data_IF_431932787847
#
_entry.id   IF_431932787847
#
_cell.length_a   1.000
_cell.length_b   1.000
_cell.length_c   1.000
_cell.angle_alpha   90.00
_cell.angle_beta   90.00
_cell.angle_gamma   90.00
#
_symmetry.space_group_name_H-M   'P 1'
#
loop_
_entity.id
_entity.type
_entity.pdbx_description
1 polymer ?
#
# COMPACT_ATOMS: atom_id res chain seq x y z
N UNK A 1 14.60 -14.62 -29.91
CA UNK A 1 14.16 -13.71 -30.83
C UNK A 1 15.48 -12.92 -31.69
N UNK A 2 15.32 -13.12 -32.83
CA UNK A 2 16.18 -11.68 -33.58
C UNK A 2 15.50 -10.58 -33.61
N UNK A 3 15.67 -9.36 -32.53
CA UNK A 3 15.60 -8.61 -32.69
C UNK A 3 15.90 -7.21 -34.50
N UNK A 4 14.78 -6.88 -34.55
CA UNK A 4 15.38 -6.14 -35.79
C UNK A 4 16.09 -4.48 -35.64
N UNK A 5 17.14 -4.64 -36.08
CA UNK A 5 17.96 -3.13 -35.66
C UNK A 5 16.87 -2.29 -35.03
N UNK A 6 15.92 -1.68 -36.60
CA UNK A 6 15.55 -0.87 -35.99
C UNK A 6 14.35 -0.09 -35.20
N UNK A 7 14.17 -1.50 -34.83
CA UNK A 7 13.41 -1.28 -33.51
C UNK A 7 13.14 -0.47 -32.41
N UNK A 8 14.76 -0.10 -32.06
CA UNK A 8 14.98 0.91 -31.30
C UNK A 8 15.09 2.68 -31.62
N UNK A 9 15.03 2.64 -32.91
CA UNK A 9 15.20 4.21 -33.02
C UNK A 9 14.30 5.05 -32.94
N UNK A 10 13.41 4.76 -32.77
CA UNK A 10 12.33 5.52 -32.37
C UNK A 10 11.40 5.86 -30.50
N UNK A 11 11.02 6.35 -29.95
CA UNK A 11 10.37 6.31 -28.69
C UNK A 11 8.96 5.98 -28.98
N UNK A 12 8.21 4.66 -28.36
CA UNK A 12 6.85 4.72 -28.80
C UNK A 12 5.93 4.22 -27.96
N UNK A 13 5.49 4.72 -27.58
CA UNK A 13 4.41 5.12 -26.37
C UNK A 13 4.19 3.63 -25.69
N UNK A 14 4.26 3.30 -24.37
CA UNK A 14 4.41 2.43 -24.00
C UNK A 14 4.30 1.09 -24.56
N UNK A 15 5.83 0.98 -25.42
CA UNK A 15 6.41 -0.12 -25.77
C UNK A 15 7.47 -0.89 -24.43
N UNK A 16 7.39 -1.80 -24.29
CA UNK A 16 8.05 -3.12 -23.19
C UNK A 16 8.19 -3.83 -24.07
N UNK A 17 9.98 -4.22 -24.24
CA UNK A 17 10.62 -5.36 -24.95
C UNK A 17 11.53 -5.74 -23.74
N UNK A 18 11.65 -7.21 -23.74
CA UNK A 18 12.75 -8.09 -23.09
C UNK A 18 13.54 -9.16 -23.75
N UNK A 19 14.62 -9.22 -23.66
CA UNK A 19 15.80 -10.15 -24.29
C UNK A 19 16.63 -10.33 -23.46
N UNK A 20 17.50 -11.44 -24.08
CA UNK A 20 18.84 -11.58 -23.01
C UNK A 20 19.91 -11.36 -24.14
N UNK A 21 21.12 -10.62 -23.00
CA UNK A 21 22.28 -10.50 -23.58
C UNK A 21 23.36 -11.44 -22.97
N UNK A 22 24.65 -11.52 -23.85
CA UNK A 22 25.93 -12.02 -22.66
C UNK A 22 26.08 -11.27 -22.13
N UNK A 23 26.61 -11.78 -20.96
CA UNK A 23 27.02 -11.32 -19.59
C UNK A 23 28.54 -11.15 -20.31
N UNK A 24 29.22 -9.70 -20.02
CA UNK A 24 30.65 -9.53 -20.01
C UNK A 24 31.82 -10.03 -19.76
N UNK A 25 31.49 -11.27 -18.95
CA UNK A 25 32.43 -12.29 -17.53
C UNK A 25 32.74 -13.46 -18.80
N UNK A 26 33.62 -13.83 -17.87
CA UNK A 26 34.64 -14.79 -18.85
C UNK A 26 33.76 -16.34 -18.81
N UNK A 27 32.42 -16.34 -18.66
CA UNK A 27 31.43 -17.50 -18.36
C UNK A 27 30.18 -17.45 -19.86
N UNK A 28 31.07 -18.05 -20.48
CA UNK A 28 29.91 -18.42 -22.18
C UNK A 28 28.70 -18.64 -21.56
N UNK A 29 27.85 -19.06 -20.84
CA UNK A 29 26.54 -19.51 -20.48
C UNK A 29 25.96 -18.58 -19.49
N UNK A 30 26.59 -17.50 -19.32
CA UNK A 30 26.07 -16.16 -18.44
C UNK A 30 25.03 -15.34 -19.26
N UNK A 31 24.03 -15.16 -18.68
CA UNK A 31 22.87 -13.95 -19.63
C UNK A 31 22.56 -12.99 -19.36
N UNK A 32 22.55 -11.90 -19.17
CA UNK A 32 22.01 -10.80 -18.96
C UNK A 32 20.97 -11.14 -19.44
N UNK A 33 19.37 -10.37 -18.34
CA UNK A 33 17.81 -9.88 -18.67
C UNK A 33 18.36 -8.66 -19.39
N UNK A 34 17.93 -7.87 -20.43
CA UNK A 34 17.55 -6.63 -20.49
C UNK A 34 15.91 -6.73 -20.32
N UNK A 35 15.63 -5.72 -20.27
CA UNK A 35 14.48 -4.93 -20.25
C UNK A 35 14.17 -3.41 -21.42
N UNK A 36 13.46 -2.86 -22.05
CA UNK A 36 13.66 -1.59 -22.66
C UNK A 36 12.00 -1.18 -22.07
N UNK A 37 12.14 -0.15 -21.57
CA UNK A 37 10.66 0.48 -21.70
C UNK A 37 10.44 1.63 -22.13
N UNK A 38 10.16 1.96 -22.61
CA UNK A 38 9.16 3.50 -23.45
C UNK A 38 8.26 4.06 -22.21
N UNK A 39 8.31 5.93 -22.10
CA UNK A 39 7.24 6.44 -21.16
C UNK A 39 5.63 6.14 -22.31
N UNK A 40 4.88 6.24 -21.32
CA UNK A 40 3.22 6.17 -21.85
C UNK A 40 2.81 8.04 -22.41
N UNK A 41 3.67 8.36 -21.48
CA UNK A 41 3.93 9.63 -21.38
C UNK A 41 4.37 10.51 -22.94
N UNK A 42 3.43 10.99 -23.56
CA UNK A 42 4.51 11.53 -24.94
C UNK A 42 5.07 13.21 -24.58
N UNK A 43 6.90 12.47 -24.58
CA UNK A 43 7.93 13.63 -24.64
C UNK A 43 7.47 14.93 -24.86
N UNK A 44 7.94 15.82 -23.81
CA UNK A 44 7.26 17.27 -24.54
C UNK A 44 8.70 18.26 -24.93
N UNK A 45 9.62 17.68 -24.63
CA UNK A 45 11.36 17.62 -25.04
C UNK A 45 11.98 16.70 -26.04
N UNK A 46 12.98 16.99 -26.37
CA UNK A 46 13.69 15.50 -26.77
C UNK A 46 14.12 14.59 -25.82
N UNK A 47 13.63 13.42 -26.91
CA UNK A 47 13.50 11.89 -25.86
C UNK A 47 15.11 12.07 -24.94
N UNK A 48 14.86 11.27 -23.57
CA UNK A 48 15.69 10.99 -22.56
C UNK A 48 16.20 9.78 -22.41
N UNK A 49 17.02 9.17 -22.53
CA UNK A 49 17.23 7.43 -22.13
C UNK A 49 18.07 7.36 -20.74
N UNK A 50 17.69 6.36 -19.45
CA UNK A 50 18.53 5.92 -18.48
C UNK A 50 18.39 4.36 -18.30
N UNK A 51 19.30 3.99 -18.16
CA UNK A 51 19.61 2.48 -18.06
C UNK A 51 19.59 2.28 -15.98
N UNK A 52 19.35 1.27 -15.63
CA UNK A 52 19.01 0.94 -14.07
C UNK A 52 20.14 -0.80 -14.04
N UNK A 53 20.62 -0.77 -13.37
CA UNK A 53 21.11 -1.99 -12.93
C UNK A 53 20.53 -2.75 -11.88
N UNK A 54 19.87 -3.80 -12.04
CA UNK A 54 18.83 -4.51 -10.95
C UNK A 54 19.99 -4.50 -9.88
N UNK A 55 19.26 -4.64 -8.86
CA UNK A 55 20.23 -5.06 -7.25
C UNK A 55 20.39 -6.27 -7.40
N UNK A 56 21.94 -7.33 -6.93
CA UNK A 56 22.15 -8.11 -6.93
C UNK A 56 21.10 -9.13 -6.16
N UNK A 57 21.14 -10.55 -6.31
CA UNK A 57 19.75 -11.22 -5.70
C UNK A 57 18.19 -10.08 -5.89
N UNK A 58 18.32 -9.45 -6.59
CA UNK A 58 16.35 -8.85 -6.67
C UNK A 58 15.98 -8.86 -7.72
N UNK A 59 16.99 -9.97 -8.61
CA UNK A 59 16.73 -10.27 -10.22
C UNK A 59 14.66 -10.37 -10.20
N UNK A 60 14.26 -11.19 -9.15
CA UNK A 60 12.90 -11.95 -8.74
C UNK A 60 12.07 -10.60 -7.95
N UNK A 61 12.79 -9.80 -7.65
CA UNK A 61 11.66 -8.63 -6.86
C UNK A 61 10.44 -8.53 -8.13
N UNK A 62 9.44 -8.14 -7.44
CA UNK A 62 8.69 -7.76 -8.67
C UNK A 62 8.33 -6.12 -9.48
N UNK A 63 9.35 -5.50 -8.38
CA UNK A 63 9.86 -4.21 -8.82
C UNK A 63 10.85 -4.01 -10.38
N UNK A 64 11.43 -5.34 -10.53
CA UNK A 64 12.53 -5.45 -11.01
C UNK A 64 12.34 -6.76 -12.07
N UNK A 65 11.10 -7.02 -11.97
CA UNK A 65 11.04 -8.66 -12.82
C UNK A 65 9.57 -8.57 -13.46
N UNK A 66 8.51 -7.40 -13.17
CA UNK A 66 7.61 -7.18 -14.11
C UNK A 66 7.96 -6.11 -15.12
N UNK A 67 6.39 -5.58 -15.82
CA UNK A 67 6.48 -4.56 -16.50
C UNK A 67 5.83 -3.26 -15.62
N UNK A 68 4.72 -3.65 -15.13
CA UNK A 68 4.19 -2.83 -13.68
C UNK A 68 5.58 -2.38 -13.30
N UNK A 69 6.20 -3.30 -12.51
CA UNK A 69 7.52 -2.82 -11.93
C UNK A 69 8.04 -1.71 -12.29
N UNK A 70 8.75 -2.30 -13.58
CA UNK A 70 9.32 -1.03 -14.47
C UNK A 70 9.05 0.28 -15.14
N UNK A 71 7.76 -0.02 -15.09
CA UNK A 71 6.89 1.39 -15.25
C UNK A 71 6.96 2.80 -14.42
N UNK A 72 6.41 1.83 -13.25
CA UNK A 72 6.45 2.68 -11.67
C UNK A 72 8.03 3.54 -11.90
N UNK A 73 9.25 2.28 -11.79
CA UNK A 73 10.54 2.93 -11.70
C UNK A 73 10.62 4.20 -12.61
N UNK A 74 10.10 4.29 -13.94
CA UNK A 74 10.18 4.59 -15.07
C UNK A 74 9.36 6.19 -14.74
N UNK A 75 8.55 6.05 -13.81
CA UNK A 75 7.59 7.45 -13.83
C UNK A 75 8.14 7.87 -12.48
N UNK A 76 9.07 6.96 -11.44
CA UNK A 76 9.61 7.85 -10.50
C UNK A 76 10.73 8.63 -10.81
N UNK A 77 11.32 8.22 -12.23
CA UNK A 77 12.19 9.16 -12.71
C UNK A 77 11.75 10.16 -13.57
N UNK A 78 11.31 11.68 -13.15
CA UNK A 78 11.07 12.60 -13.90
C UNK A 78 11.80 12.69 -15.30
N UNK A 79 11.07 13.04 -16.63
CA UNK A 79 11.97 13.01 -17.52
C UNK A 79 12.50 12.30 -18.38
N UNK A 80 12.39 10.87 -17.85
CA UNK A 80 13.13 9.65 -18.34
C UNK A 80 12.26 9.18 -19.68
N UNK A 81 12.46 9.23 -20.86
CA UNK A 81 11.14 8.75 -22.14
C UNK A 81 11.28 7.34 -22.21
N UNK A 82 12.79 6.64 -22.02
CA UNK A 82 12.79 5.30 -21.92
C UNK A 82 13.78 4.96 -21.19
N UNK A 83 13.77 3.71 -20.19
CA UNK A 83 13.77 3.00 -18.84
C UNK A 83 14.78 1.45 -19.65
N UNK A 84 16.10 1.21 -19.62
CA UNK A 84 16.82 0.56 -19.84
C UNK A 84 17.01 -0.62 -18.62
N UNK A 85 16.04 -1.69 -18.54
CA UNK A 85 16.40 -2.49 -16.87
C UNK A 85 17.89 -3.25 -17.31
N UNK A 86 18.34 -3.70 -16.86
CA UNK A 86 19.61 -4.57 -17.08
C UNK A 86 19.82 -5.74 -15.72
N UNK A 87 19.63 -6.86 -15.58
CA UNK A 87 20.13 -7.74 -14.51
C UNK A 87 20.49 -9.26 -14.83
N UNK A 88 20.33 -10.60 -13.62
CA UNK A 88 20.82 -11.45 -14.57
C UNK A 88 19.44 -12.14 -14.43
N UNK A 89 19.08 -13.06 -15.23
CA UNK A 89 18.38 -14.00 -15.37
C UNK A 89 17.51 -14.72 -13.88
N UNK A 90 16.48 -14.85 -13.78
CA UNK A 90 16.22 -15.36 -12.41
C UNK A 90 16.50 -16.42 -12.28
N UNK A 91 16.95 -17.19 -11.05
CA UNK A 91 16.93 -18.25 -10.41
C UNK A 91 15.83 -19.15 -10.63
N UNK A 92 15.59 -20.16 -11.02
CA UNK A 92 14.21 -20.99 -11.23
C UNK A 92 14.04 -20.87 -9.66
N UNK A 93 12.78 -20.62 -9.33
CA UNK A 93 12.21 -20.82 -7.94
C UNK A 93 11.83 -22.08 -7.78
N UNK A 94 13.08 -23.10 -7.73
CA UNK A 94 12.94 -24.26 -6.82
C UNK A 94 14.32 -24.35 -6.09
N UNK A 95 14.76 -23.42 -5.96
CA UNK A 95 15.71 -23.35 -4.78
C UNK A 95 15.25 -22.53 -3.57
N UNK A 96 15.37 -23.41 -2.15
CA UNK A 96 15.56 -22.89 -0.84
C UNK A 96 15.05 -21.28 -0.66
N UNK A 97 14.42 -20.59 0.26
CA UNK A 97 13.84 -18.87 -0.20
C UNK A 97 15.20 -18.52 0.24
N UNK A 98 16.05 -17.65 -1.07
CA UNK A 98 17.59 -17.09 -1.07
C UNK A 98 17.27 -15.58 0.09
N UNK A 99 17.78 -15.79 1.49
CA UNK A 99 18.12 -14.29 1.80
C UNK A 99 18.77 -13.64 1.20
N UNK A 100 17.99 -12.58 0.54
CA UNK A 100 18.35 -11.01 0.54
C UNK A 100 18.82 -10.09 1.09
N UNK A 101 20.63 -10.12 1.02
CA UNK A 101 21.35 -8.83 1.56
C UNK A 101 21.83 -7.64 0.60
N UNK A 102 21.99 -6.51 1.57
CA UNK A 102 22.06 -5.63 0.55
C UNK A 102 23.70 -5.15 0.56
N UNK A 103 23.99 -5.75 -0.73
CA UNK A 103 25.32 -5.16 -0.95
C UNK A 103 25.81 -3.74 -0.81
N UNK A 104 26.79 -3.77 0.47
CA UNK A 104 27.57 -2.03 0.68
C UNK A 104 28.59 -1.94 -0.09
N UNK A 105 28.93 -3.13 -1.88
CA UNK A 105 29.83 -2.58 -2.36
C UNK A 105 29.50 -2.97 -3.99
N UNK A 106 28.34 -2.29 -4.49
CA UNK A 106 27.99 -2.53 -5.87
C UNK A 106 28.87 -1.76 -6.60
N UNK A 107 29.97 -2.24 -7.00
CA UNK A 107 31.30 -1.55 -8.17
C UNK A 107 30.44 -2.03 -9.22
N UNK A 108 29.74 -1.66 -10.09
CA UNK A 108 29.06 -1.81 -11.52
C UNK A 108 29.92 -0.85 -12.51
N UNK A 109 31.03 -0.22 -11.94
CA UNK A 109 31.71 0.44 -13.33
C UNK A 109 32.56 -0.26 -14.06
N UNK A 110 32.53 -1.82 -13.65
CA UNK A 110 33.08 -2.45 -14.97
C UNK A 110 32.33 -3.07 -16.12
N UNK A 111 30.96 -2.91 -15.47
CA UNK A 111 29.97 -3.55 -16.36
C UNK A 111 29.42 -2.28 -16.81
N UNK A 112 28.87 -0.93 -16.62
CA UNK A 112 28.85 -0.38 -16.90
C UNK A 112 29.65 0.18 -18.55
N UNK A 113 30.94 0.06 -17.99
CA UNK A 113 31.82 0.68 -19.08
C UNK A 113 31.52 -0.78 -20.29
N UNK A 114 31.57 -1.65 -20.13
CA UNK A 114 31.41 -3.03 -20.91
C UNK A 114 29.69 -3.02 -21.72
N UNK A 115 28.83 -2.25 -21.65
CA UNK A 115 27.37 -2.27 -21.60
C UNK A 115 27.16 -0.94 -22.55
N UNK A 116 27.95 -0.55 -22.19
CA UNK A 116 27.79 1.11 -22.96
C UNK A 116 27.23 1.02 -24.66
N UNK A 117 27.95 0.45 -25.36
CA UNK A 117 27.52 0.10 -26.43
C UNK A 117 26.24 -0.46 -26.60
N UNK A 118 26.08 -1.21 -25.86
CA UNK A 118 24.45 -1.95 -25.88
C UNK A 118 23.50 -0.60 -25.64
N UNK A 119 23.73 -0.02 -24.66
CA UNK A 119 22.87 1.49 -23.92
C UNK A 119 22.94 2.29 -25.21
N UNK A 120 23.92 2.29 -26.08
CA UNK A 120 23.78 3.06 -26.97
C UNK A 120 23.24 2.71 -27.93
N UNK A 121 23.41 1.56 -28.49
CA UNK A 121 22.54 0.94 -29.62
C UNK A 121 20.62 0.48 -29.35
N UNK A 122 20.49 0.76 -27.99
CA UNK A 122 18.87 0.59 -27.58
C UNK A 122 18.43 2.14 -27.13
N UNK A 123 19.40 3.22 -27.73
CA UNK A 123 19.06 4.61 -27.44
C UNK A 123 18.30 5.04 -28.84
N UNK A 124 17.21 5.93 -29.45
CA UNK A 124 16.66 6.62 -30.41
C UNK A 124 17.43 7.38 -31.09
N UNK A 125 17.55 7.46 -31.97
CA UNK A 125 18.01 8.41 -33.39
C UNK A 125 18.45 9.02 -32.73
N UNK A 126 17.29 10.18 -32.61
CA UNK A 126 16.78 11.41 -32.37
C UNK A 126 17.88 11.93 -30.75
N UNK A 127 18.41 10.94 -30.24
CA UNK A 127 19.73 11.36 -28.90
C UNK A 127 21.00 11.73 -29.97
N UNK A 128 21.33 11.45 -30.57
CA UNK A 128 22.33 11.64 -31.89
C UNK A 128 22.72 12.86 -32.63
N UNK A 129 21.71 13.83 -32.55
CA UNK A 129 21.92 14.73 -33.83
C UNK A 129 22.86 15.97 -32.82
N UNK A 130 23.26 15.42 -31.83
CA UNK A 130 24.41 16.35 -31.07
C UNK A 130 25.26 15.63 -30.76
N UNK A 131 25.67 14.47 -31.26
CA UNK A 131 27.14 13.72 -31.21
C UNK A 131 26.64 12.06 -29.85
N UNK A 132 27.62 11.51 -29.79
CA UNK A 132 27.00 10.64 -28.49
C UNK A 132 26.37 11.01 -27.25
N UNK A 133 25.20 10.82 -26.94
CA UNK A 133 24.56 10.85 -25.90
C UNK A 133 25.65 9.99 -24.94
N UNK A 134 25.73 11.12 -23.75
CA UNK A 134 25.63 10.61 -22.54
C UNK A 134 24.13 9.82 -21.53
N UNK A 135 24.31 8.35 -20.76
CA UNK A 135 23.52 7.32 -20.72
C UNK A 135 23.62 7.36 -19.04
N UNK A 136 22.57 7.99 -18.35
CA UNK A 136 22.90 8.13 -16.94
C UNK A 136 22.04 7.15 -16.17
N UNK A 137 23.64 6.19 -15.49
CA UNK A 137 22.45 5.15 -14.67
C UNK A 137 22.22 5.63 -13.24
N UNK A 138 20.83 4.77 -13.70
CA UNK A 138 20.42 4.99 -12.69
C UNK A 138 20.22 3.89 -11.00
N UNK A 139 20.73 4.68 -9.95
CA UNK A 139 20.62 3.95 -8.84
C UNK A 139 19.30 3.72 -8.09
N UNK A 140 19.00 2.40 -8.07
CA UNK A 140 17.45 2.43 -6.87
C UNK A 140 17.82 2.19 -5.43
N UNK A 141 17.18 2.94 -4.59
CA UNK A 141 18.19 2.64 -3.26
C UNK A 141 16.84 2.93 -2.50
N UNK A 142 16.13 1.66 -1.43
CA UNK A 142 15.31 1.26 -1.11
C UNK A 142 15.70 1.47 0.82
N UNK A 143 15.11 1.37 1.51
CA UNK A 143 15.30 1.30 3.25
C UNK A 143 15.38 -0.45 3.41
N UNK A 144 15.63 -1.17 2.41
CA UNK A 144 15.61 -2.70 2.97
C UNK A 144 17.05 -3.37 3.07
N UNK A 145 17.90 -3.63 4.18
CA UNK A 145 18.92 -4.11 4.44
C UNK A 145 19.09 -5.73 4.34
N UNK A 146 18.17 -6.27 4.78
CA UNK A 146 17.78 -7.79 4.29
C UNK A 146 16.54 -8.31 4.30
N UNK A 147 16.06 -9.50 3.46
CA UNK A 147 14.81 -9.88 3.46
C UNK A 147 14.48 -11.17 3.41
N UNK A 148 13.58 -11.91 3.69
CA UNK A 148 13.21 -12.97 3.00
C UNK A 148 11.71 -13.47 2.84
N UNK A 149 11.14 -13.96 1.86
CA UNK A 149 10.17 -14.53 0.88
C UNK A 149 9.97 -15.58 2.49
N UNK A 150 8.32 -15.40 3.09
CA UNK A 150 8.01 -16.34 3.65
C UNK A 150 6.92 -16.92 2.88
N UNK A 151 5.88 -16.57 1.85
CA UNK A 151 5.13 -16.87 1.29
C UNK A 151 4.70 -16.20 -0.36
N UNK A 152 4.78 -17.19 -1.02
CA UNK A 152 3.85 -16.90 -2.36
C UNK A 152 2.43 -17.44 -2.36
N UNK A 153 1.91 -16.61 -2.82
CA UNK A 153 0.13 -17.59 -2.74
C UNK A 153 -0.17 -16.75 -3.36
N UNK A 154 -1.85 -17.32 -4.57
CA UNK A 154 -2.88 -16.29 -5.24
C UNK A 154 -3.84 -16.44 -5.11
N UNK A 155 -4.31 -15.10 -4.74
CA UNK A 155 -5.88 -15.03 -4.52
C UNK A 155 -6.83 -14.72 -5.30
N UNK A 156 -7.94 -15.02 -5.56
CA UNK A 156 -9.24 -14.50 -6.55
C UNK A 156 -9.42 -13.37 -6.85
N UNK A 157 -9.15 -12.25 -6.33
CA UNK A 157 -9.20 -10.87 -6.24
C UNK A 157 -7.81 -9.87 -6.30
N UNK A 158 -7.39 -10.67 -5.21
CA UNK A 158 -5.80 -9.80 -4.74
C UNK A 158 -4.70 -9.98 -6.29
N UNK A 159 -4.92 -11.61 -6.90
CA UNK A 159 -3.95 -12.08 -7.88
C UNK A 159 -2.67 -12.51 -6.76
N UNK A 160 -1.28 -12.50 -7.85
CA UNK A 160 -0.23 -12.93 -6.66
C UNK A 160 0.06 -11.93 -5.75
N UNK A 161 0.29 -12.64 -4.36
CA UNK A 161 0.98 -12.10 -3.23
C UNK A 161 1.97 -12.49 -2.65
N UNK A 162 2.89 -11.88 -2.25
CA UNK A 162 4.43 -11.95 -1.56
C UNK A 162 3.91 -11.66 0.09
N UNK A 163 4.70 -12.96 0.84
CA UNK A 163 4.71 -12.14 2.24
C UNK A 163 6.31 -12.07 2.58
N UNK A 164 6.66 -10.99 3.02
CA UNK A 164 8.32 -11.22 3.27
C UNK A 164 8.38 -10.45 4.33
N UNK A 165 9.88 -11.20 5.33
CA UNK A 165 10.09 -10.45 6.46
C UNK A 165 11.50 -9.94 5.81
N UNK A 166 11.46 -8.19 6.62
CA UNK A 166 12.70 -7.62 5.78
C UNK A 166 13.06 -6.84 7.56
N UNK A 167 14.70 -6.61 7.30
CA UNK A 167 15.32 -5.58 8.12
C UNK A 167 15.63 -4.27 7.25
N UNK A 168 15.04 -3.48 8.15
CA UNK A 168 14.97 -1.80 7.37
C UNK A 168 16.13 -0.99 7.97
N UNK A 169 16.42 -0.40 7.37
CA UNK A 169 17.49 0.96 7.70
C UNK A 169 16.52 1.91 8.54
N UNK A 170 17.37 1.87 9.34
CA UNK A 170 16.77 3.03 10.99
C UNK A 170 18.08 3.13 11.84
N UNK A 171 17.78 4.33 12.59
CA UNK A 171 18.48 4.49 14.07
C UNK A 171 18.47 3.58 15.03
N UNK A 172 17.37 2.98 15.12
CA UNK A 172 17.14 1.27 16.34
C UNK A 172 16.94 0.59 14.81
N UNK A 173 17.49 -0.93 15.08
CA UNK A 173 17.01 -1.97 14.51
C UNK A 173 15.54 -2.17 14.34
N UNK A 174 15.10 -2.51 13.10
CA UNK A 174 13.76 -2.84 12.96
C UNK A 174 13.54 -3.75 12.00
N UNK A 175 12.54 -4.74 12.51
CA UNK A 175 11.98 -5.74 11.11
C UNK A 175 10.89 -5.63 11.28
N UNK A 176 10.59 -5.85 9.79
CA UNK A 176 9.39 -5.43 9.20
C UNK A 176 8.86 -6.84 9.00
N UNK A 177 7.31 -7.21 8.56
CA UNK A 177 6.59 -7.93 7.99
C UNK A 177 5.70 -7.00 6.99
N UNK A 178 5.86 -7.53 5.91
CA UNK A 178 5.18 -6.64 4.18
C UNK A 178 4.52 -7.70 3.77
N UNK A 179 3.02 -7.64 3.19
CA UNK A 179 2.14 -7.83 2.19
C UNK A 179 1.88 -7.55 1.41
N UNK A 180 2.72 -7.80 -0.47
CA UNK A 180 2.96 -7.43 -1.73
C UNK A 180 1.48 -7.90 -2.47
N UNK A 181 1.04 -7.20 -3.17
CA UNK A 181 0.07 -7.48 -4.45
C UNK A 181 1.31 -7.18 -5.66
N UNK A 182 1.10 -8.66 -6.72
CA UNK A 182 2.18 -8.62 -7.85
C UNK A 182 1.71 -7.56 -8.90
N UNK A 183 0.04 -7.80 -8.81
CA UNK A 183 -0.35 -6.44 -9.35
C UNK A 183 -0.32 -5.05 -8.92
N UNK A 184 0.12 -4.37 -7.94
CA UNK A 184 1.14 -3.29 -7.64
C UNK A 184 2.19 -3.18 -6.95
N UNK A 185 3.22 -3.63 -7.46
CA UNK A 185 4.16 -4.10 -7.51
C UNK A 185 5.22 -3.58 -6.40
N UNK A 186 5.49 -2.12 -5.96
CA UNK A 186 5.59 -0.97 -5.59
C UNK A 186 5.01 -0.74 -4.59
N UNK A 187 3.85 -0.50 -4.16
CA UNK A 187 2.61 -0.64 -3.08
C UNK A 187 2.99 -1.90 -2.26
N UNK A 188 3.61 -1.54 -1.16
CA UNK A 188 3.55 -2.40 0.43
C UNK A 188 1.68 -2.01 0.67
N UNK A 189 1.27 -3.43 0.49
CA UNK A 189 -0.04 -3.14 0.97
C UNK A 189 -0.31 -3.02 2.56
N UNK A 190 0.08 -4.08 3.27
CA UNK A 190 0.80 -3.88 4.78
C UNK A 190 1.91 -4.17 4.98
N UNK A 191 2.12 -3.07 6.12
CA UNK A 191 3.45 -3.36 6.77
C UNK A 191 3.42 -2.99 8.28
N UNK A 192 3.70 -4.32 8.94
CA UNK A 192 3.61 -4.48 10.14
C UNK A 192 5.15 -4.43 11.08
N UNK A 193 5.20 -4.11 12.12
CA UNK A 193 6.57 -4.45 12.74
C UNK A 193 6.77 -5.84 13.25
N UNK A 194 7.53 -6.71 13.28
CA UNK A 194 7.35 -7.76 13.81
C UNK A 194 8.95 -8.22 14.52
N UNK A 195 8.81 -8.63 15.94
CA UNK A 195 9.99 -8.99 16.88
C UNK A 195 9.85 -10.57 17.17
N UNK A 196 11.40 -10.83 17.43
CA UNK A 196 11.70 -11.94 17.78
C UNK A 196 10.86 -13.13 18.76
N UNK A 197 10.60 -14.10 18.35
CA UNK A 197 9.71 -14.86 19.69
C UNK A 197 10.65 -15.23 20.69
N UNK A 198 11.09 -14.85 21.69
CA UNK A 198 11.99 -14.18 22.70
C UNK A 198 13.43 -14.72 22.90
N UNK A 199 13.83 -14.21 23.92
CA UNK A 199 15.57 -15.13 24.18
C UNK A 199 16.61 -14.93 23.25
N UNK A 200 16.44 -14.29 22.19
CA UNK A 200 17.66 -13.66 21.36
C UNK A 200 18.36 -12.51 22.39
N UNK A 201 19.47 -12.29 22.33
CA UNK A 201 20.34 -11.09 22.15
C UNK A 201 20.75 -10.49 20.58
N UNK A 202 20.47 -9.43 21.36
CA UNK A 202 20.42 -8.34 20.23
C UNK A 202 21.56 -8.36 18.71
N UNK A 203 22.11 -8.95 19.02
CA UNK A 203 23.60 -9.38 18.26
C UNK A 203 23.65 -10.57 17.60
N UNK A 204 22.92 -11.64 17.61
CA UNK A 204 22.72 -12.91 16.95
C UNK A 204 21.51 -13.21 15.84
N UNK A 205 20.57 -12.15 16.28
CA UNK A 205 19.37 -12.35 15.56
C UNK A 205 19.60 -12.10 13.93
N UNK A 206 19.03 -12.42 12.82
CA UNK A 206 19.09 -12.69 11.92
C UNK A 206 17.64 -13.07 11.10
N UNK A 207 17.44 -12.43 10.09
CA UNK A 207 16.62 -12.64 8.80
C UNK A 207 16.46 -13.99 8.77
N UNK A 208 15.42 -14.81 8.37
CA UNK A 208 15.70 -16.38 8.09
C UNK A 208 16.59 -17.04 9.45
N UNK A 209 16.75 -16.55 10.11
CA UNK A 209 17.31 -17.47 11.41
C UNK A 209 16.53 -17.67 12.64
N UNK A 210 15.68 -16.78 12.79
CA UNK A 210 14.84 -16.87 14.09
C UNK A 210 13.54 -16.89 13.39
N UNK A 211 12.54 -17.10 14.45
CA UNK A 211 11.03 -17.07 14.22
C UNK A 211 10.82 -15.53 14.58
N UNK A 212 9.63 -14.94 13.88
CA UNK A 212 9.59 -13.70 14.05
C UNK A 212 7.75 -13.52 14.73
N UNK A 213 7.75 -12.76 15.63
CA UNK A 213 5.74 -12.65 15.74
C UNK A 213 5.64 -11.59 15.33
N UNK A 214 4.22 -10.67 14.78
CA UNK A 214 3.25 -9.85 15.03
C UNK A 214 3.79 -8.81 16.16
N UNK A 215 4.08 -7.67 16.19
CA UNK A 215 4.09 -6.33 16.98
C UNK A 215 2.41 -5.50 16.54
N UNK A 216 1.68 -6.09 17.72
CA UNK A 216 0.45 -5.57 17.06
C UNK A 216 0.11 -4.20 17.91
N UNK A 217 1.28 -3.99 18.79
CA UNK A 217 0.90 -2.69 19.18
C UNK A 217 1.20 -1.45 18.86
N UNK A 218 1.76 -1.97 17.40
CA UNK A 218 2.16 -0.59 16.51
C UNK A 218 2.03 -0.34 15.18
N UNK A 219 1.39 0.94 14.96
CA UNK A 219 1.29 1.23 13.32
C UNK A 219 2.63 1.29 12.70
N UNK A 220 3.10 1.32 12.04
CA UNK A 220 4.37 1.57 11.30
C UNK A 220 3.76 1.60 9.56
N UNK A 221 2.82 1.29 8.87
CA UNK A 221 2.35 1.65 7.38
C UNK A 221 2.02 3.44 7.69
N UNK A 222 2.68 4.47 6.66
CA UNK A 222 2.49 5.74 6.74
C UNK A 222 1.00 5.85 7.32
N UNK A 223 0.21 5.60 6.46
CA UNK A 223 -0.65 6.43 6.43
C UNK A 223 -2.20 5.63 7.66
N UNK A 224 -1.54 4.65 8.10
CA UNK A 224 -3.06 4.07 8.82
C UNK A 224 -2.77 5.06 10.49
N UNK A 225 -1.19 5.41 11.03
CA UNK A 225 -1.85 6.41 11.76
C UNK A 225 -2.38 7.34 11.61
N UNK A 226 -2.23 8.48 10.59
CA UNK A 226 -2.75 9.72 10.52
C UNK A 226 -4.99 9.02 10.51
N UNK A 227 -5.09 8.03 9.57
CA UNK A 227 -6.20 7.48 9.71
C UNK A 227 -6.80 6.45 11.42
N UNK A 228 -6.24 6.82 12.19
CA UNK A 228 -6.64 6.40 13.36
C UNK A 228 -6.76 7.79 14.37
N UNK A 229 -5.99 8.49 13.91
CA UNK A 229 -5.26 10.21 14.32
C UNK A 229 -6.79 10.69 14.20
N UNK A 230 -7.67 10.66 12.70
CA UNK A 230 -8.66 11.59 13.03
C UNK A 230 -9.95 11.23 13.54
N UNK A 231 -9.74 9.88 14.81
CA UNK A 231 -11.16 9.64 15.50
C UNK A 231 -10.70 10.83 16.62
N UNK A 232 -9.71 11.83 16.94
CA UNK A 232 -9.82 12.89 17.71
C UNK A 232 -11.06 13.51 17.81
N UNK A 233 -11.29 14.06 16.31
CA UNK A 233 -12.56 14.72 16.00
C UNK A 233 -13.96 14.38 16.40
N UNK A 234 -13.97 12.96 17.08
CA UNK A 234 -14.96 12.74 17.25
C UNK A 234 -15.10 11.77 18.70
N UNK A 235 -13.26 12.31 19.50
CA UNK A 235 -13.56 11.68 20.57
C UNK A 235 -14.13 11.87 22.14
N UNK A 236 -15.01 12.78 22.10
CA UNK A 236 -15.92 12.98 22.81
C UNK A 236 -17.21 12.47 23.01
N UNK A 237 -17.25 11.75 21.61
CA UNK A 237 -18.31 11.48 21.53
C UNK A 237 -18.26 9.25 21.72
N UNK A 238 -16.92 8.84 21.51
CA UNK A 238 -16.52 7.81 21.70
C UNK A 238 -16.12 7.26 23.22
N UNK A 239 -15.49 8.56 24.04
CA UNK A 239 -16.15 8.83 25.53
C UNK A 239 -17.05 8.77 25.80
N UNK A 240 -18.17 9.25 25.85
CA UNK A 240 -19.65 9.34 26.27
C UNK A 240 -20.09 7.72 26.14
N UNK A 241 -19.57 7.27 25.05
CA UNK A 241 -20.22 5.42 24.74
C UNK A 241 -19.74 5.00 25.35
N UNK A 242 -17.76 4.88 25.44
CA UNK A 242 -17.33 4.08 26.65
C UNK A 242 -17.70 4.29 27.83
N UNK A 243 -18.08 5.52 28.50
CA UNK A 243 -18.48 6.10 30.13
C UNK A 243 -20.02 5.13 29.81
N UNK A 244 -20.84 5.24 29.22
CA UNK A 244 -22.46 4.53 28.81
C UNK A 244 -21.92 2.90 28.94
N UNK A 245 -20.80 2.48 29.12
CA UNK A 245 -20.33 0.48 29.64
C UNK A 245 -20.61 0.38 27.98
N UNK A 246 -20.35 0.87 26.69
CA UNK A 246 -20.58 0.27 25.15
C UNK A 246 -19.31 0.28 24.71
N UNK A 247 -18.69 -0.48 23.39
CA UNK A 247 -17.36 -0.45 22.91
C UNK A 247 -17.70 0.36 21.91
N UNK A 248 -16.78 1.42 21.52
CA UNK A 248 -16.81 2.06 20.14
C UNK A 248 -16.94 1.35 18.78
N UNK A 249 -17.54 1.17 17.68
CA UNK A 249 -17.75 0.23 16.73
C UNK A 249 -17.19 1.32 15.70
N UNK A 250 -16.42 0.29 14.74
CA UNK A 250 -15.57 0.57 13.42
C UNK A 250 -15.82 -0.15 12.29
N UNK A 251 -16.00 0.20 10.92
CA UNK A 251 -16.03 -0.64 9.37
C UNK A 251 -14.75 -0.29 9.13
N UNK A 252 -14.15 -1.54 8.89
CA UNK A 252 -12.90 -1.51 7.80
C UNK A 252 -13.02 -1.82 6.96
N UNK A 253 -12.65 -1.36 5.89
CA UNK A 253 -13.18 -1.63 4.57
C UNK A 253 -11.99 -1.87 3.96
N UNK A 254 -11.04 -2.77 3.52
CA UNK A 254 -10.06 -3.12 2.84
C UNK A 254 -9.51 -3.81 4.23
N UNK A 255 -8.75 -4.95 4.13
CA UNK A 255 -8.52 -5.75 5.55
C UNK A 255 -7.01 -5.80 5.22
N UNK A 256 -6.57 -6.17 4.07
CA UNK A 256 -5.17 -6.51 3.69
C UNK A 256 -4.09 -7.46 4.60
N UNK A 257 -3.20 -7.14 5.35
CA UNK A 257 -3.26 -7.66 6.77
C UNK A 257 -3.38 -7.52 7.88
N UNK A 258 -4.52 -7.16 8.18
CA UNK A 258 -4.99 -6.71 9.32
C UNK A 258 -4.90 -5.49 10.57
N UNK A 259 -3.34 -4.81 10.20
CA UNK A 259 -3.03 -4.33 10.74
C UNK A 259 -3.80 -3.27 11.38
N UNK A 260 -4.65 -2.66 11.01
CA UNK A 260 -5.61 -1.36 11.58
C UNK A 260 -6.54 -1.96 12.09
N UNK A 261 -7.24 -3.33 12.02
CA UNK A 261 -8.34 -3.76 13.01
C UNK A 261 -7.85 -4.37 14.17
N UNK A 262 -6.40 -4.88 14.21
CA UNK A 262 -5.81 -5.24 15.52
C UNK A 262 -5.83 -3.91 16.11
N UNK A 263 -5.06 -3.35 15.80
CA UNK A 263 -5.18 -2.15 16.66
C UNK A 263 -6.28 -1.42 17.07
N UNK A 264 -6.93 -1.06 16.27
CA UNK A 264 -7.98 -0.50 16.74
C UNK A 264 -9.22 -1.26 18.06
N UNK A 265 -9.05 -2.39 17.79
CA UNK A 265 -9.59 -3.64 19.29
C UNK A 265 -8.43 -3.59 20.26
N UNK A 266 -6.75 -3.69 19.83
CA UNK A 266 -5.84 -3.88 21.06
C UNK A 266 -5.74 -2.43 21.75
N UNK A 267 -5.36 -1.69 21.00
CA UNK A 267 -5.20 0.13 21.81
C UNK A 267 -5.90 0.63 21.86
N UNK A 268 -7.44 0.59 20.94
CA UNK A 268 -8.49 1.44 21.47
C UNK A 268 -9.70 0.57 22.18
N UNK A 269 -9.34 -0.55 22.09
CA UNK A 269 -11.16 -1.37 22.48
C UNK A 269 -12.19 -1.39 21.60
N UNK A 270 -11.83 -0.73 20.19
CA UNK A 270 -13.37 -0.95 19.44
C UNK A 270 -13.77 -2.38 19.07
N UNK A 271 -15.19 -2.92 18.68
CA UNK A 271 -15.27 -3.66 18.06
C UNK A 271 -15.53 -3.29 16.68
N UNK A 272 -14.70 -3.88 15.84
CA UNK A 272 -14.28 -3.98 14.46
C UNK A 272 -15.00 -5.09 13.70
N UNK A 273 -15.85 -4.55 12.43
CA UNK A 273 -16.07 -5.39 11.51
C UNK A 273 -15.11 -4.62 9.73
N UNK A 274 -14.22 -6.02 9.70
CA UNK A 274 -13.56 -5.87 8.80
C UNK A 274 -14.16 -6.67 6.83
N UNK A 275 -14.04 -5.75 6.21
CA UNK A 275 -14.59 -6.51 5.26
C UNK A 275 -13.35 -6.50 3.80
N UNK A 276 -13.11 -7.66 3.44
CA UNK A 276 -12.10 -8.16 2.79
C UNK A 276 -12.89 -8.59 1.16
N UNK A 277 -12.41 -8.67 0.28
CA UNK A 277 -13.15 -9.40 -1.23
C UNK A 277 -12.31 -11.07 -1.36
N UNK A 278 -11.42 -10.70 -1.13
CA UNK A 278 -10.25 -12.08 -0.77
C UNK A 278 -10.19 -12.50 -0.09
N UNK A 279 -10.89 -14.19 0.25
CA UNK A 279 -10.70 -14.79 1.44
C UNK A 279 -9.20 -15.19 1.35
N UNK A 280 -8.00 -15.16 0.31
CA UNK A 280 -6.84 -15.50 0.86
C UNK A 280 -6.26 -14.82 1.05
N UNK A 281 -6.27 -13.36 1.10
CA UNK A 281 -5.38 -12.18 2.23
C UNK A 281 -6.15 -12.49 3.32
N UNK A 282 -7.24 -13.00 3.51
CA UNK A 282 -7.76 -12.96 4.97
C UNK A 282 -6.76 -14.37 5.68
N UNK A 283 -6.59 -15.28 5.15
CA UNK A 283 -5.94 -16.57 5.11
C UNK A 283 -4.37 -16.18 5.82
N UNK A 284 -3.56 -15.08 4.86
CA UNK A 284 -2.49 -14.67 5.35
C UNK A 284 -2.45 -13.53 6.03
N UNK A 285 -3.47 -12.73 6.07
CA UNK A 285 -3.41 -12.05 7.57
C UNK A 285 -3.41 -12.76 8.92
N UNK A 286 -4.29 -13.77 8.94
CA UNK A 286 -4.68 -14.16 9.94
C UNK A 286 -3.30 -15.44 10.29
N UNK A 287 -2.39 -15.97 9.28
CA UNK A 287 -1.78 -16.67 9.30
C UNK A 287 0.28 -16.02 9.76
N UNK A 288 -0.08 -14.65 9.00
CA UNK A 288 1.11 -14.20 9.35
C UNK A 288 1.21 -12.62 10.01
N UNK A 289 0.11 -11.71 9.83
CA UNK A 289 0.15 -10.53 10.49
C UNK A 289 -0.81 -10.51 11.78
N UNK A 290 -1.11 -11.60 12.41
CA UNK A 290 -1.94 -11.69 13.96
C UNK A 290 -3.51 -11.17 13.81
N UNK A 291 -4.02 -11.15 12.69
CA UNK A 291 -5.55 -10.98 12.66
C UNK A 291 -6.17 -12.12 13.68
N UNK A 292 -6.02 -12.20 14.25
CA UNK A 292 -6.83 -12.82 15.91
C UNK A 292 -8.57 -12.99 15.34
N UNK A 293 -9.12 -14.01 14.69
CA UNK A 293 -10.76 -13.80 14.77
C UNK A 293 -11.08 -14.03 16.48
N UNK A 294 -11.85 -12.89 16.76
CA UNK A 294 -12.19 -13.23 18.04
C UNK A 294 -13.75 -12.52 18.04
N UNK A 295 -14.44 -12.71 19.30
CA UNK A 295 -15.56 -11.91 19.04
C UNK A 295 -15.78 -10.63 19.21
N UNK A 296 -14.59 -9.87 19.13
CA UNK A 296 -14.39 -8.29 18.43
C UNK A 296 -14.06 -7.93 17.74
N UNK A 297 -13.39 -8.84 17.10
CA UNK A 297 -13.10 -8.58 15.81
C UNK A 297 -14.03 -9.56 14.61
N UNK A 298 -14.80 -8.72 13.94
CA UNK A 298 -15.32 -9.58 12.95
C UNK A 298 -14.85 -9.16 11.33
N UNK A 299 -15.31 -10.10 10.71
CA UNK A 299 -14.34 -10.15 9.39
C UNK A 299 -15.77 -10.88 8.20
N UNK A 300 -15.82 -10.03 7.28
CA UNK A 300 -16.82 -10.58 5.82
C UNK A 300 -16.39 -10.53 4.56
N UNK A 301 -16.48 -11.64 3.83
CA UNK A 301 -16.23 -12.04 3.04
C UNK A 301 -16.69 -11.39 1.86
N UNK A 302 -16.53 -10.54 1.30
CA UNK A 302 -17.36 -9.65 0.25
C UNK A 302 -17.22 -8.33 -0.57
N UNK A 303 -17.39 -7.90 -1.73
CA UNK A 303 -17.05 -6.49 -1.93
C UNK A 303 -17.52 -5.20 -1.08
N UNK A 304 -16.47 -4.44 -1.04
CA UNK A 304 -16.96 -3.23 -0.16
C UNK A 304 -18.14 -2.40 -0.06
N UNK A 305 -18.60 -2.57 -0.99
CA UNK A 305 -19.63 -1.40 -1.68
C UNK A 305 -20.89 -1.66 -1.49
N UNK A 306 -21.01 -3.30 -2.18
CA UNK A 306 -22.36 -4.35 -1.54
C UNK A 306 -22.54 -4.39 -0.36
N UNK A 307 -21.45 -4.69 0.75
CA UNK A 307 -21.61 -4.83 2.17
C UNK A 307 -22.20 -3.67 2.58
N UNK A 308 -21.77 -2.58 2.44
CA UNK A 308 -22.11 -1.32 2.88
C UNK A 308 -23.90 -0.93 2.77
N UNK A 309 -24.25 -0.80 1.32
CA UNK A 309 -25.24 -1.18 0.62
C UNK A 309 -26.19 -2.39 1.45
N UNK A 310 -25.75 -3.61 1.70
CA UNK A 310 -26.58 -4.32 2.22
C UNK A 310 -26.55 -3.91 3.89
N UNK A 311 -25.27 -3.68 4.58
CA UNK A 311 -26.23 -2.63 5.82
C UNK A 311 -26.36 -1.66 5.74
N UNK A 312 -26.83 -0.70 4.71
CA UNK A 312 -27.69 0.59 4.38
C UNK A 312 -29.24 0.11 4.29
N UNK A 313 -29.16 -1.06 3.72
CA UNK A 313 -30.94 -1.41 3.81
C UNK A 313 -31.76 -1.75 4.77
N UNK A 314 -30.89 -2.71 5.12
CA UNK A 314 -31.16 -3.70 6.70
C UNK A 314 -31.03 -2.35 8.02
N UNK A 315 -30.33 -0.95 7.84
CA UNK A 315 -30.55 -0.03 8.79
C UNK A 315 -31.96 0.56 8.43
N UNK A 316 -32.65 0.53 7.35
CA UNK A 316 -33.79 1.56 6.62
C UNK A 316 -35.15 0.20 6.90
N UNK A 317 -35.34 -0.96 7.76
CA UNK A 317 -36.16 -1.79 8.26
C UNK A 317 -37.00 -2.68 6.96
N UNK A 318 -36.35 -2.27 5.91
CA UNK A 318 -36.99 -3.56 4.79
C UNK A 318 -36.88 -5.23 5.25
N UNK A 319 -37.94 -5.59 5.67
CA UNK A 319 -37.89 -6.78 5.85
C UNK A 319 -37.82 -8.01 4.74
N UNK A 320 -37.18 -8.63 4.03
CA UNK A 320 -37.49 -9.88 3.55
C UNK A 320 -37.89 -11.30 4.29
N UNK A 321 -38.70 -12.01 4.06
CA UNK A 321 -39.11 -13.48 4.57
C UNK A 321 -37.87 -14.19 3.96
N UNK A 322 -37.47 -14.81 5.36
CA UNK A 322 -37.05 -16.33 5.28
C UNK A 322 -35.76 -16.65 4.33
N UNK A 323 -34.41 -16.69 4.23
CA UNK A 323 -33.59 -17.18 4.74
C UNK A 323 -31.63 -16.49 4.85
N UNK A 324 -31.35 -16.60 5.90
CA UNK A 324 -30.38 -16.04 5.73
C UNK A 324 -29.79 -15.13 7.49
N UNK A 325 -29.98 -16.16 8.23
CA UNK A 325 -29.77 -15.98 9.66
C UNK A 325 -28.21 -15.73 9.64
N UNK A 326 -27.75 -15.33 10.84
CA UNK A 326 -26.07 -15.06 11.15
C UNK A 326 -25.36 -13.73 11.12
N UNK A 327 -25.46 -12.71 9.83
CA UNK A 327 -25.10 -11.31 10.04
C UNK A 327 -25.35 -10.17 10.96
N UNK A 328 -27.09 -9.80 11.04
CA UNK A 328 -27.17 -8.66 11.90
C UNK A 328 -28.47 -8.82 12.61
N UNK A 329 -28.76 -8.48 13.82
CA UNK A 329 -30.08 -8.48 14.72
C UNK A 329 -30.30 -7.01 14.51
N UNK A 330 -31.19 -6.78 13.36
CA UNK A 330 -32.32 -5.90 13.43
C UNK A 330 -33.00 -4.73 14.54
N UNK A 331 -32.77 -5.19 15.62
CA UNK A 331 -33.62 -4.43 17.14
C UNK A 331 -33.15 -3.29 17.93
N UNK A 332 -31.51 -3.78 17.32
CA UNK A 332 -30.68 -2.66 18.45
C UNK A 332 -30.47 -1.35 17.88
N UNK A 333 -30.86 -0.46 18.07
CA UNK A 333 -30.37 0.98 18.29
C UNK A 333 -29.10 1.16 18.03
N UNK A 334 -28.57 0.57 18.62
CA UNK A 334 -26.81 0.78 18.74
C UNK A 334 -25.58 0.19 17.77
N UNK A 335 -26.67 -0.06 16.55
CA UNK A 335 -26.00 -0.91 15.61
C UNK A 335 -25.25 0.12 14.38
N UNK A 336 -24.74 1.63 14.76
CA UNK A 336 -24.21 2.30 13.62
C UNK A 336 -22.70 2.28 14.26
N UNK A 337 -21.94 2.69 13.42
CA UNK A 337 -20.86 2.68 13.65
C UNK A 337 -20.38 4.32 13.91
N UNK A 338 -19.15 4.73 14.68
CA UNK A 338 -18.55 5.42 15.37
C UNK A 338 -17.78 5.88 13.94
N UNK A 339 -16.66 4.99 13.65
CA UNK A 339 -16.14 5.65 12.66
C UNK A 339 -16.25 3.95 11.30
N UNK A 340 -16.45 4.66 10.19
CA UNK A 340 -15.54 3.80 9.38
C UNK A 340 -14.39 4.15 8.70
N UNK A 341 -13.95 3.69 8.35
CA UNK A 341 -12.37 3.44 7.95
C UNK A 341 -11.87 2.69 6.56
N UNK A 342 -11.46 3.19 5.18
CA UNK A 342 -11.36 2.79 3.94
C UNK A 342 -9.86 3.35 3.43
N UNK A 343 -9.93 1.95 3.38
CA UNK A 343 -8.32 1.39 2.90
C UNK A 343 -8.53 0.13 1.50
N UNK A 344 -8.98 0.89 0.81
CA UNK A 344 -9.18 0.42 -0.72
C UNK A 344 -8.34 0.76 -1.86
N UNK A 345 -7.21 0.09 -2.43
CA UNK A 345 -6.55 0.27 -3.54
C UNK A 345 -7.37 0.48 -4.82
N UNK A 346 -7.17 0.97 -6.07
CA UNK A 346 -7.29 0.69 -7.66
C UNK A 346 -6.87 -0.51 -7.74
N UNK A 347 -7.48 -1.00 -8.76
CA UNK A 347 -7.22 -2.10 -9.69
C UNK A 347 -6.26 -2.24 -10.24
N UNK A 348 -5.77 -1.09 -11.27
CA UNK A 348 -5.10 -0.93 -12.22
C UNK A 348 -3.76 -0.09 -12.55
N UNK A 349 -2.39 -1.01 -12.38
CA UNK A 349 -1.53 -0.76 -12.30
C UNK A 349 -0.75 0.11 -13.69
N UNK A 350 -1.48 0.70 -14.69
CA UNK A 350 -1.53 1.21 -15.49
C UNK A 350 -1.85 2.26 -15.42
N UNK A 351 -2.32 2.65 -14.67
CA UNK A 351 -3.15 4.46 -14.62
C UNK A 351 -1.84 4.82 -13.30
N UNK A 352 -1.29 4.05 -12.47
CA UNK A 352 -0.37 4.17 -11.44
C UNK A 352 -1.59 4.44 -10.29
N UNK A 353 -0.86 3.91 -9.16
CA UNK A 353 -1.20 3.90 -7.90
C UNK A 353 -2.31 4.95 -7.38
N UNK A 354 -3.35 4.42 -7.21
CA UNK A 354 -4.34 5.07 -6.74
C UNK A 354 -5.20 4.77 -5.51
N UNK A 355 -5.84 5.42 -4.96
CA UNK A 355 -6.70 4.73 -3.74
C UNK A 355 -7.65 6.12 -3.72
N UNK A 356 -8.92 5.67 -3.17
CA UNK A 356 -9.96 4.71 -3.68
C UNK A 356 -10.42 4.56 -4.92
N UNK A 357 -10.58 3.14 -5.24
CA UNK A 357 -11.57 2.95 -6.57
C UNK A 357 -12.55 4.43 -6.84
N UNK A 358 -12.92 4.68 -8.19
CA UNK A 358 -13.82 5.47 -8.60
C UNK A 358 -15.19 5.47 -8.19
N UNK A 359 -15.40 3.58 -8.20
CA UNK A 359 -17.23 2.81 -7.92
C UNK A 359 -17.08 3.81 -6.08
N UNK A 360 -16.26 3.76 -5.26
CA UNK A 360 -16.39 3.71 -4.00
C UNK A 360 -17.17 5.63 -3.81
N UNK A 361 -16.54 6.52 -4.55
CA UNK A 361 -16.67 7.99 -4.06
C UNK A 361 -17.84 7.97 -5.04
N UNK A 362 -18.57 7.12 -5.63
CA UNK A 362 -19.82 7.67 -6.50
C UNK A 362 -21.11 7.90 -4.93
N UNK A 363 -22.12 9.00 -5.42
CA UNK A 363 -22.68 9.62 -4.40
C UNK A 363 -23.91 8.38 -3.64
N UNK A 364 -24.44 7.71 -4.06
CA UNK A 364 -25.19 6.50 -3.83
C UNK A 364 -24.67 5.77 -2.51
N UNK A 365 -22.95 5.85 -2.99
CA UNK A 365 -22.07 4.65 -2.04
C UNK A 365 -21.70 5.62 -0.95
N UNK A 366 -21.71 6.85 -0.94
CA UNK A 366 -21.20 7.63 0.03
C UNK A 366 -22.54 8.33 1.27
N UNK A 367 -23.80 8.05 0.01
CA UNK A 367 -25.11 7.91 0.92
C UNK A 367 -25.06 6.86 1.70
N UNK A 368 -25.28 5.56 1.42
CA UNK A 368 -24.95 4.26 1.91
C UNK A 368 -24.24 4.30 3.44
N UNK A 369 -22.85 4.82 2.94
CA UNK A 369 -21.99 4.78 3.97
C UNK A 369 -22.15 5.88 5.11
N UNK A 370 -23.10 6.69 4.72
CA UNK A 370 -23.88 7.91 5.85
C UNK A 370 -24.48 7.14 6.55
N UNK A 371 -25.40 6.81 5.88
CA UNK A 371 -26.56 5.88 6.79
C UNK A 371 -26.51 4.99 8.06
N UNK A 372 -25.60 4.21 7.71
CA UNK A 372 -24.45 3.48 8.47
C UNK A 372 -23.83 4.31 9.66
N UNK A 373 -23.46 5.39 9.60
CA UNK A 373 -22.72 5.83 10.95
C UNK A 373 -23.67 6.73 11.96
N UNK A 374 -22.88 6.76 12.81
CA UNK A 374 -23.86 7.35 13.95
C UNK A 374 -23.65 8.92 13.86
N UNK A 375 -24.98 9.73 14.84
CA UNK A 375 -24.73 11.53 14.34
C UNK A 375 -23.70 11.87 14.46
N UNK A 376 -22.51 11.21 15.39
CA UNK A 376 -21.20 11.76 15.01
C UNK A 376 -20.10 11.14 14.66
N UNK A 377 -20.85 10.29 14.11
CA UNK A 377 -19.83 9.34 13.53
C UNK A 377 -18.39 9.57 12.34
N UNK A 378 -17.95 9.52 11.96
CA UNK A 378 -16.56 9.62 10.56
C UNK A 378 -16.74 8.59 9.65
N UNK A 379 -16.65 9.29 8.55
CA UNK A 379 -15.79 8.68 7.42
C UNK A 379 -14.23 8.88 7.29
N UNK A 380 -13.18 8.34 7.67
CA UNK A 380 -11.81 8.58 7.34
C UNK A 380 -11.33 7.76 6.33
N UNK A 381 -10.82 8.19 5.21
CA UNK A 381 -10.36 7.44 3.88
C UNK A 381 -9.24 7.77 3.52
N UNK A 382 -8.35 6.63 3.03
CA UNK A 382 -6.98 6.88 2.42
C UNK A 382 -7.02 7.25 1.00
N UNK A 383 -6.32 8.07 0.70
CA UNK A 383 -6.40 8.98 -0.49
C UNK A 383 -5.05 9.07 -1.36
N UNK A 384 -4.79 8.17 -2.70
CA UNK A 384 -3.65 8.58 -3.44
C UNK A 384 -4.28 8.83 -4.68
N UNK A 385 -4.14 10.15 -4.58
CA UNK A 385 -4.72 11.29 -6.02
C UNK A 385 -3.71 10.61 -7.23
N UNK A 386 -4.61 10.53 -8.68
CA UNK A 386 -3.66 10.54 -9.45
C UNK A 386 -3.24 11.90 -9.96
N UNK A 387 -3.97 12.90 -9.95
CA UNK A 387 -3.53 13.91 -9.99
C UNK A 387 -4.88 15.20 -9.49
N UNK A 388 -4.28 16.35 -9.57
CA UNK A 388 -5.03 17.41 -8.77
C UNK A 388 -6.88 17.59 -9.07
N UNK A 389 -7.17 17.32 -10.14
CA UNK A 389 -8.09 17.27 -10.20
C UNK A 389 -9.13 16.07 -9.85
N UNK A 390 -8.31 14.87 -9.73
CA UNK A 390 -9.39 13.47 -9.25
C UNK A 390 -9.51 14.14 -7.72
N UNK A 391 -8.50 14.78 -7.46
CA UNK A 391 -8.40 15.12 -5.77
C UNK A 391 -9.52 16.31 -5.81
N UNK A 392 -9.97 17.33 -6.40
CA UNK A 392 -10.84 18.25 -6.48
C UNK A 392 -12.33 17.31 -6.45
N UNK A 393 -12.30 16.48 -7.40
CA UNK A 393 -13.53 16.03 -7.42
C UNK A 393 -13.71 15.32 -6.62
N UNK A 394 -13.03 14.60 -5.75
CA UNK A 394 -13.34 13.47 -4.43
C UNK A 394 -13.63 14.42 -4.33
N UNK A 395 -13.23 15.67 -3.46
CA UNK A 395 -13.02 16.45 -2.48
C UNK A 395 -14.95 17.32 -2.69
N UNK A 396 -15.28 17.45 -3.73
CA UNK A 396 -16.85 18.03 -4.18
C UNK A 396 -17.77 16.50 -3.78
N UNK A 397 -17.25 15.55 -4.02
CA UNK A 397 -18.71 14.49 -4.20
C UNK A 397 -19.02 13.96 -2.63
N UNK A 398 -17.72 14.38 -1.76
CA UNK A 398 -17.55 14.39 -0.08
C UNK A 398 -18.53 15.48 0.50
N UNK A 399 -18.54 16.58 0.12
CA UNK A 399 -19.12 17.83 0.18
C UNK A 399 -20.65 17.88 0.06
N UNK A 400 -21.05 17.18 -0.54
CA UNK A 400 -22.38 17.09 -1.49
C UNK A 400 -23.20 16.12 -0.41
N UNK A 401 -22.52 15.43 0.19
CA UNK A 401 -22.92 14.72 1.26
C UNK A 401 -22.52 14.48 2.92
N UNK A 402 -21.64 14.79 3.46
CA UNK A 402 -21.14 15.11 4.65
C UNK A 402 -21.20 16.44 4.73
N UNK A 403 -21.29 16.67 6.02
CA UNK A 403 -21.21 17.96 7.25
C UNK A 403 -19.70 18.86 6.76
N UNK A 404 -18.74 18.66 7.47
CA UNK A 404 -17.63 19.11 7.16
C UNK A 404 -16.52 17.90 6.91
N UNK A 405 -15.43 18.75 6.25
CA UNK A 405 -14.45 17.74 5.58
C UNK A 405 -13.29 18.31 6.26
N UNK A 406 -12.24 17.39 6.74
CA UNK A 406 -11.24 17.03 7.27
C UNK A 406 -9.68 16.98 6.08
N UNK A 407 -8.75 17.18 6.50
CA UNK A 407 -7.90 16.52 5.79
C UNK A 407 -6.12 16.40 6.75
N UNK A 408 -5.62 15.30 6.38
CA UNK A 408 -4.08 15.03 7.11
C UNK A 408 -3.17 14.93 5.86
N UNK A 409 -2.40 15.64 5.59
CA UNK A 409 -1.40 15.57 4.94
C UNK A 409 -0.07 14.18 5.46
N UNK A 410 -0.15 12.96 4.95
CA UNK A 410 0.95 12.10 5.81
C UNK A 410 2.19 11.85 5.39
N UNK A 411 2.63 13.42 4.65
CA UNK A 411 3.44 13.84 5.04
C UNK A 411 4.97 12.96 3.74
N UNK A 412 4.50 12.00 3.20
CA UNK A 412 4.99 11.16 2.34
C UNK A 412 5.41 11.57 0.90
N UNK A 413 4.14 12.82 0.58
CA UNK A 413 3.94 13.28 -1.23
C UNK A 413 3.10 12.34 -1.93
N UNK A 414 2.51 11.67 -1.27
CA UNK A 414 1.51 10.55 -1.76
C UNK A 414 0.28 10.62 -1.13
N UNK A 415 0.22 9.85 0.05
CA UNK A 415 -1.06 9.83 1.00
C UNK A 415 -1.51 11.16 0.94
N UNK A 416 -3.20 10.53 1.66
CA UNK A 416 -3.69 12.13 2.24
C UNK A 416 -4.96 11.31 3.31
N UNK A 417 -4.96 11.73 4.18
CA UNK A 417 -6.01 10.67 4.75
C UNK A 417 -7.26 12.20 4.63
N UNK A 418 -8.39 11.84 4.14
CA UNK A 418 -9.36 12.56 4.18
C UNK A 418 -10.39 12.23 4.61
N UNK A 419 -11.12 13.45 5.67
CA UNK A 419 -11.78 12.05 6.51
C UNK A 419 -13.62 13.52 6.57
N UNK A 420 -14.50 12.68 6.57
CA UNK A 420 -15.68 13.13 6.78
C UNK A 420 -16.79 13.03 7.69
N UNK A 421 -17.52 13.79 8.30
CA UNK A 421 -18.13 14.33 9.53
C UNK A 421 -19.53 13.90 9.30
N UNK A 422 -20.17 13.20 10.05
CA UNK A 422 -21.93 13.27 10.39
C UNK A 422 -22.30 15.11 10.44
N UNK A 423 -22.02 15.57 11.54
CA UNK A 423 -22.08 16.79 12.19
C UNK A 423 -20.71 18.10 12.12
N UNK A 424 -21.36 19.22 12.82
CA UNK A 424 -20.11 19.93 13.40
C UNK A 424 -19.24 19.23 14.87
N UNK A 425 -17.76 19.52 14.53
CA UNK A 425 -16.72 19.07 15.47
C UNK A 425 -17.15 20.12 16.59
N UNK A 426 -17.25 18.87 17.76
CA UNK A 426 -17.48 20.08 19.27
C UNK A 426 -16.29 19.82 20.25
N UNK A 427 -15.64 21.35 19.62
CA UNK A 427 -14.45 21.51 20.76
C UNK A 427 -14.90 21.87 22.04
N UNK A 428 -14.84 20.47 22.80
CA UNK A 428 -14.62 21.05 24.14
C UNK A 428 -13.69 21.36 25.07
N UNK A 429 -14.00 22.14 25.31
CA UNK A 429 -12.70 23.17 26.45
C UNK A 429 -11.36 22.29 26.93
N UNK A 430 -12.14 21.33 27.16
CA UNK A 430 -11.62 20.15 28.42
C UNK A 430 -11.05 18.60 27.93
N UNK A 431 -10.27 19.00 26.64
CA UNK A 431 -9.02 18.14 26.23
C UNK A 431 -7.94 17.72 27.06
N UNK A 432 -8.30 17.64 27.88
CA UNK A 432 -7.17 17.40 29.12
C UNK A 432 -8.01 16.40 30.21
N UNK A 433 -9.81 16.37 30.05
CA UNK A 433 -10.51 15.02 30.93
C UNK A 433 -10.66 13.93 29.58
N UNK A 434 -10.47 13.92 28.86
CA UNK A 434 -10.90 12.83 27.83
C UNK A 434 -10.17 11.70 27.86
N UNK A 435 -10.55 10.31 28.91
CA UNK A 435 -9.46 9.27 28.84
C UNK A 435 -9.24 8.72 27.19
N UNK A 436 -9.97 9.11 26.28
CA UNK A 436 -10.07 8.31 25.12
C UNK A 436 -9.37 8.63 24.51
N UNK A 437 -8.90 9.99 24.17
CA UNK A 437 -8.13 11.60 23.87
C UNK A 437 -6.73 10.96 24.28
N UNK A 438 -6.32 10.80 25.18
CA UNK A 438 -5.39 10.50 26.20
C UNK A 438 -4.68 9.07 25.91
N UNK A 439 -5.59 8.55 25.70
CA UNK A 439 -4.97 7.12 25.02
C UNK A 439 -4.86 6.80 23.69
N UNK A 440 -5.81 7.71 22.24
CA UNK A 440 -5.53 7.91 21.39
C UNK A 440 -3.71 8.58 21.19
N UNK A 441 -3.30 9.61 21.60
CA UNK A 441 -2.54 10.48 21.95
C UNK A 441 -1.69 9.40 22.22
N UNK A 442 -1.26 9.02 23.40
CA UNK A 442 -0.19 7.66 23.93
C UNK A 442 -0.01 6.66 22.46
N UNK A 443 -1.09 5.98 22.15
CA UNK A 443 -0.82 5.03 21.18
C UNK A 443 -0.25 5.59 19.99
N UNK A 444 -0.35 6.64 19.67
CA UNK A 444 -0.14 7.33 17.86
C UNK A 444 1.00 8.68 18.26
N UNK A 445 1.59 8.81 19.48
CA UNK A 445 2.13 9.93 19.68
C UNK A 445 1.46 11.48 19.17
N UNK A 446 0.32 11.69 19.35
CA UNK A 446 -0.25 12.97 18.75
C UNK A 446 -0.23 13.67 17.15
N UNK A 447 1.05 13.54 16.75
CA UNK A 447 1.35 14.63 15.61
C UNK A 447 0.36 14.70 14.88
N UNK A 448 -0.16 13.95 13.94
CA UNK A 448 -0.99 13.69 12.69
C UNK A 448 -2.51 14.37 13.79
N UNK A 449 -2.67 14.07 14.96
CA UNK A 449 -4.06 14.71 15.86
C UNK A 449 -3.94 16.61 15.52
N UNK A 450 -2.57 17.11 15.96
CA UNK A 450 -2.43 18.51 15.61
C UNK A 450 -2.32 19.09 14.46
N UNK A 451 -2.21 17.77 13.64
CA UNK A 451 -2.21 18.31 11.84
C UNK A 451 -3.24 18.25 11.24
N UNK A 452 -4.45 18.26 11.74
CA UNK A 452 -5.91 17.76 11.39
C UNK A 452 -6.33 19.06 10.68
N UNK A 453 -6.67 19.18 9.57
CA UNK A 453 -6.63 20.36 8.44
C UNK A 453 -8.31 20.25 8.25
N UNK A 454 -9.32 21.45 8.57
CA UNK A 454 -10.57 21.67 7.74
C UNK A 454 -10.52 21.87 6.43
N UNK A 455 -11.10 21.13 5.52
CA UNK A 455 -10.93 21.67 4.22
C UNK A 455 -12.02 21.92 3.21
#
# INVERSE_FOLDING_TARGET
MALDPTTFETVTLSRFITFTFPHPSNDPNSLLRVAVLDSPIQPTESARVAALFVPEHRNSDWTFSTESGHLQLLLSSPGISRLILVGNQPINAHSSPSIYRRSINNDFNSLEVSLKPLFLALSPKSLFKHGIPEIPILRYEDNVICGVVLEQCVGSFAGEMLVEDVEIESEVREFRRRLRFKRMPNLIQTEIRVVPEVGFGSDCIGIGEVEFRPDIQVLVHPYLVPMVASLSLVGCCIEERIQGGFKPKALCVGVGGGALLTFLRAQLGFEVVGVEADKEVLRVARQYFGLLGNESIRVIVGDAIDVIEKFAYHSNGVHEGENGSYLYDGSDVNNKFDAIMVDLDSSDAKNGTSAPPLEFVRKQVLLAAKSILCDFGILAINVIPPNRSFYEKLINEFREVFHELYEIDVGNGENFVVVATMSPTISSISDCENSFLTRLRMAISGAYMDSIRKI
#
